data_IF_558885291001
#
_entry.id   IF_558885291001
#
_cell.length_a   1.000
_cell.length_b   1.000
_cell.length_c   1.000
_cell.angle_alpha   90.00
_cell.angle_beta   90.00
_cell.angle_gamma   90.00
#
_symmetry.space_group_name_H-M   'P 1'
#
loop_
_entity.id
_entity.type
_entity.pdbx_description
1 polymer ?
#
# COMPACT_ATOMS: atom_id res chain seq x y z
N UNK A 1 -11.00 15.11 -35.18
CA UNK A 1 -9.68 15.02 -35.44
C UNK A 1 -8.92 15.61 -34.61
N UNK A 2 -8.77 14.86 -33.54
CA UNK A 2 -7.24 15.36 -32.33
C UNK A 2 -6.68 14.31 -31.85
N UNK A 3 -5.66 14.38 -32.73
CA UNK A 3 -3.99 13.61 -32.84
C UNK A 3 -4.11 13.18 -31.10
N UNK A 4 -4.35 11.42 -31.05
CA UNK A 4 -3.28 11.12 -30.22
C UNK A 4 -1.76 11.36 -30.06
N UNK A 5 -1.74 11.99 -29.36
CA UNK A 5 -0.16 11.91 -28.79
C UNK A 5 0.18 10.57 -28.23
N UNK A 6 0.95 10.03 -28.72
CA UNK A 6 1.97 8.60 -28.73
C UNK A 6 3.04 9.11 -27.72
N UNK A 7 2.68 9.07 -26.59
CA UNK A 7 3.30 9.61 -25.40
C UNK A 7 4.62 9.06 -25.28
N UNK A 8 5.50 10.59 -26.03
CA UNK A 8 6.88 10.59 -25.94
C UNK A 8 7.30 10.33 -24.70
N UNK A 9 8.37 9.32 -24.73
CA UNK A 9 9.32 8.88 -22.76
C UNK A 9 10.38 9.60 -23.34
N UNK A 10 9.76 11.13 -22.10
CA UNK A 10 10.51 12.02 -22.17
C UNK A 10 11.76 11.81 -20.90
N UNK A 11 12.79 11.86 -21.18
CA UNK A 11 13.70 11.71 -20.36
C UNK A 11 13.83 13.01 -18.70
N UNK A 12 13.97 12.78 -17.79
CA UNK A 12 13.83 13.28 -16.92
C UNK A 12 14.77 15.06 -17.00
N UNK A 13 14.48 15.85 -17.04
CA UNK A 13 15.83 17.04 -16.90
C UNK A 13 16.76 16.24 -15.40
N UNK A 14 17.54 17.01 -15.69
CA UNK A 14 18.89 16.84 -14.41
C UNK A 14 18.51 17.60 -13.42
N UNK A 15 18.42 16.54 -12.34
CA UNK A 15 18.04 17.64 -11.04
C UNK A 15 18.31 16.27 -9.70
N UNK A 16 18.37 16.96 -8.41
CA UNK A 16 18.39 16.37 -7.22
C UNK A 16 17.39 15.89 -6.75
N UNK A 17 17.42 14.55 -5.64
CA UNK A 17 16.33 14.46 -4.79
C UNK A 17 16.98 14.65 -3.30
N UNK A 18 17.82 15.62 -3.00
CA UNK A 18 18.41 16.13 -2.12
C UNK A 18 17.18 17.36 -1.38
N UNK A 19 16.90 16.63 -0.32
CA UNK A 19 15.56 17.52 0.62
C UNK A 19 14.45 17.29 0.26
N UNK A 20 14.33 16.48 -1.21
CA UNK A 20 12.99 16.77 -2.01
C UNK A 20 12.14 14.78 -1.81
N UNK A 21 12.93 14.13 -0.79
CA UNK A 21 12.68 12.34 -1.14
C UNK A 21 11.58 12.24 -0.82
N UNK A 22 10.90 11.66 -0.95
CA UNK A 22 8.78 11.69 -0.93
C UNK A 22 8.05 12.62 -0.70
N UNK A 23 8.15 14.02 -1.74
CA UNK A 23 7.72 15.42 -1.42
C UNK A 23 6.03 15.37 -1.47
N UNK A 24 5.21 15.57 -1.59
CA UNK A 24 3.89 15.50 -1.32
C UNK A 24 3.45 16.35 -2.48
N UNK A 25 4.53 17.13 -3.40
CA UNK A 25 4.11 17.89 -4.41
C UNK A 25 4.25 17.13 -5.50
N UNK A 26 3.12 17.06 -6.63
CA UNK A 26 3.77 16.27 -7.83
C UNK A 26 3.64 17.37 -9.10
N UNK A 27 5.28 17.14 -9.26
CA UNK A 27 6.14 18.15 -10.25
C UNK A 27 5.81 17.86 -11.48
N UNK A 28 5.33 18.36 -12.45
CA UNK A 28 5.13 18.25 -14.25
C UNK A 28 6.64 18.47 -14.57
N UNK A 29 6.23 17.16 -15.95
CA UNK A 29 6.90 17.58 -16.91
C UNK A 29 7.28 18.52 -17.34
N UNK A 30 8.73 19.42 -17.75
CA UNK A 30 10.14 18.19 -17.46
C UNK A 30 10.12 17.73 -16.53
N UNK A 31 10.43 18.06 -14.84
CA UNK A 31 11.11 18.10 -14.00
C UNK A 31 11.11 16.42 -13.58
N UNK A 32 12.27 16.09 -13.47
CA UNK A 32 12.35 14.93 -12.07
C UNK A 32 12.11 14.86 -10.96
N UNK A 33 11.40 14.04 -10.48
CA UNK A 33 10.21 13.57 -9.42
C UNK A 33 11.25 12.99 -8.32
N UNK A 34 10.73 13.14 -7.42
CA UNK A 34 11.24 12.86 -5.68
C UNK A 34 9.84 12.03 -4.91
N UNK A 35 8.72 11.73 -5.29
CA UNK A 35 7.29 11.29 -4.98
C UNK A 35 7.98 9.79 -4.77
N UNK A 36 6.97 9.65 -4.15
CA UNK A 36 6.60 7.85 -3.90
C UNK A 36 6.07 7.10 -5.78
N UNK A 37 5.83 7.71 -6.09
CA UNK A 37 5.31 7.07 -7.52
C UNK A 37 6.45 7.36 -8.72
N UNK A 38 7.38 8.09 -8.50
CA UNK A 38 8.55 8.39 -9.38
C UNK A 38 9.38 7.53 -10.21
N UNK A 39 8.85 6.40 -9.68
CA UNK A 39 9.78 4.79 -10.31
C UNK A 39 8.37 4.25 -11.11
N UNK A 40 7.50 4.51 -10.59
CA UNK A 40 6.26 3.79 -11.35
C UNK A 40 5.97 4.40 -12.92
N UNK A 41 6.71 5.97 -13.12
CA UNK A 41 6.79 6.99 -14.03
C UNK A 41 7.23 6.77 -15.17
N UNK A 42 8.82 6.23 -14.64
CA UNK A 42 10.36 6.18 -15.02
C UNK A 42 10.59 7.58 -14.85
N UNK A 43 10.35 8.53 -13.85
CA UNK A 43 10.20 9.89 -13.84
C UNK A 43 11.36 10.38 -12.49
N UNK A 44 11.72 9.77 -11.97
CA UNK A 44 12.77 10.05 -10.58
C UNK A 44 14.01 10.39 -11.21
N UNK A 45 14.85 11.81 -10.15
CA UNK A 45 15.89 12.06 -10.39
C UNK A 45 16.73 11.08 -10.32
N UNK A 46 18.23 10.98 -11.08
CA UNK A 46 19.41 9.68 -10.88
C UNK A 46 19.85 9.66 -9.55
N UNK A 47 19.25 10.63 -8.58
CA UNK A 47 19.75 9.88 -7.49
C UNK A 47 18.64 9.84 -5.87
N UNK A 48 17.84 9.60 -6.79
CA UNK A 48 16.32 9.01 -5.74
C UNK A 48 17.19 8.17 -5.01
N UNK A 49 17.00 6.98 -5.68
CA UNK A 49 17.69 5.70 -5.16
C UNK A 49 18.54 5.74 -4.12
N UNK A 50 19.65 6.62 -4.02
CA UNK A 50 20.72 6.79 -2.67
C UNK A 50 20.07 7.55 -2.60
N UNK A 51 19.44 8.58 -2.55
CA UNK A 51 18.84 9.59 -1.59
C UNK A 51 17.81 8.88 -0.78
N UNK A 52 16.56 8.85 -1.66
CA UNK A 52 15.82 7.99 -0.69
C UNK A 52 15.36 6.36 -0.28
N UNK A 53 15.87 5.76 -1.02
CA UNK A 53 15.69 4.44 -0.39
C UNK A 53 17.06 3.84 0.51
N UNK A 54 17.63 4.95 1.33
CA UNK A 54 18.65 4.09 1.96
C UNK A 54 18.29 2.97 3.30
N UNK A 55 19.40 2.45 3.02
CA UNK A 55 18.76 0.44 3.72
C UNK A 55 20.36 0.89 4.91
N UNK A 56 20.80 1.83 4.59
CA UNK A 56 22.26 1.00 5.78
C UNK A 56 21.89 1.75 7.24
N UNK A 57 22.45 0.92 7.96
CA UNK A 57 21.66 0.79 9.67
C UNK A 57 20.72 0.41 10.29
N UNK A 58 19.94 -0.37 9.17
CA UNK A 58 18.83 -0.84 8.91
C UNK A 58 17.84 -0.48 9.50
N UNK A 59 16.40 -0.66 9.73
CA UNK A 59 15.36 0.11 9.74
C UNK A 59 14.87 0.16 11.56
N UNK A 60 15.93 -0.26 12.32
CA UNK A 60 15.34 -0.29 13.86
C UNK A 60 16.93 0.05 14.30
N UNK A 61 16.94 0.61 15.78
CA UNK A 61 18.03 1.39 16.01
C UNK A 61 18.51 -0.49 16.84
N UNK A 62 19.84 -0.24 17.25
CA UNK A 62 20.40 -1.23 18.02
C UNK A 62 21.22 -0.52 19.39
N UNK A 63 21.61 -0.86 20.12
CA UNK A 63 22.27 -0.61 21.91
C UNK A 63 23.47 0.57 21.41
N UNK A 64 24.52 0.00 20.42
CA UNK A 64 25.51 0.05 19.87
C UNK A 64 24.85 2.05 19.22
N UNK A 65 24.00 1.84 18.34
CA UNK A 65 23.83 3.11 17.72
C UNK A 65 22.72 3.86 18.82
N UNK A 66 22.61 3.96 19.99
CA UNK A 66 21.38 4.74 20.67
C UNK A 66 22.75 6.15 20.78
N UNK A 67 22.06 7.31 20.72
CA UNK A 67 22.92 8.41 21.04
C UNK A 67 24.31 8.51 19.67
N UNK A 68 23.92 7.95 18.71
CA UNK A 68 25.28 8.33 17.52
C UNK A 68 25.64 9.37 16.93
N UNK A 69 26.93 9.49 16.35
CA UNK A 69 26.68 10.76 15.67
C UNK A 69 25.98 10.37 14.19
N UNK A 70 25.38 11.83 14.41
CA UNK A 70 24.08 11.73 12.84
C UNK A 70 24.87 11.01 11.26
N UNK A 71 24.39 9.87 10.96
CA UNK A 71 25.07 9.52 9.57
C UNK A 71 23.80 9.47 8.63
N UNK A 72 24.00 10.54 7.59
CA UNK A 72 22.90 10.55 6.13
C UNK A 72 22.75 9.64 5.65
N UNK A 73 23.96 8.56 6.00
CA UNK A 73 23.30 7.59 4.87
C UNK A 73 22.78 6.24 5.45
N UNK A 74 22.35 6.43 6.45
CA UNK A 74 21.65 5.58 7.59
C UNK A 74 19.52 5.38 6.78
N UNK A 75 19.52 4.48 7.45
CA UNK A 75 18.06 4.23 7.06
C UNK A 75 16.96 5.12 7.87
N UNK A 76 16.90 4.65 8.86
CA UNK A 76 16.54 5.91 10.06
C UNK A 76 17.44 6.49 11.22
N UNK A 77 17.03 7.17 11.80
CA UNK A 77 18.36 7.48 13.14
C UNK A 77 17.97 7.18 14.51
N UNK A 78 19.04 6.89 15.23
CA UNK A 78 19.52 6.82 16.47
C UNK A 78 20.14 8.25 16.99
N UNK A 79 20.29 9.10 17.23
CA UNK A 79 20.81 10.37 17.31
C UNK A 79 19.96 11.21 18.14
N UNK A 80 20.31 11.91 18.88
CA UNK A 80 19.45 12.73 19.53
C UNK A 80 18.24 13.79 18.85
N UNK A 81 19.18 14.44 18.03
CA UNK A 81 18.08 15.04 17.19
C UNK A 81 16.77 14.37 16.31
N UNK A 82 16.82 12.94 16.11
CA UNK A 82 16.12 12.42 15.33
C UNK A 82 14.67 12.43 15.61
N UNK A 83 14.35 13.13 16.85
CA UNK A 83 13.10 12.95 17.28
C UNK A 83 12.85 14.94 16.69
N UNK A 84 13.65 15.23 17.26
CA UNK A 84 13.10 16.66 16.41
C UNK A 84 12.89 16.97 14.76
N UNK A 85 13.97 16.26 14.36
CA UNK A 85 14.02 15.97 12.56
C UNK A 85 12.75 15.08 12.59
N UNK A 86 12.09 14.51 13.23
CA UNK A 86 10.65 13.34 13.01
C UNK A 86 11.73 11.89 12.11
N UNK A 87 12.56 11.51 12.21
CA UNK A 87 13.15 10.56 11.59
C UNK A 87 13.87 9.45 12.31
N UNK A 88 13.67 9.25 13.65
CA UNK A 88 14.33 8.54 14.20
C UNK A 88 13.83 7.00 13.83
N UNK A 89 14.38 5.95 14.14
CA UNK A 89 13.89 4.28 13.87
C UNK A 89 12.70 4.13 14.34
N UNK A 90 11.48 3.55 14.53
CA UNK A 90 10.24 3.07 15.08
C UNK A 90 10.95 2.83 16.53
N UNK A 91 11.66 1.72 17.24
CA UNK A 91 11.80 1.51 18.11
C UNK A 91 13.15 2.21 18.88
N UNK A 92 13.10 3.60 18.10
CA UNK A 92 14.81 4.28 19.55
C UNK A 92 13.73 4.80 20.62
N UNK A 93 12.82 5.38 21.09
CA UNK A 93 12.63 5.44 22.50
C UNK A 93 12.24 4.11 23.39
N UNK A 94 12.00 3.02 23.29
CA UNK A 94 12.05 1.51 23.63
C UNK A 94 13.33 1.73 24.32
N UNK A 95 14.58 1.45 22.99
CA UNK A 95 15.29 0.68 22.89
C UNK A 95 16.09 1.94 23.73
N UNK A 96 16.35 3.18 23.30
CA UNK A 96 17.62 4.62 23.64
C UNK A 96 17.07 5.01 24.97
N UNK A 97 15.96 5.55 25.15
CA UNK A 97 15.13 6.10 26.14
C UNK A 97 14.53 5.39 27.40
N UNK A 98 14.50 4.09 27.39
CA UNK A 98 13.43 3.11 28.43
C UNK A 98 11.92 2.96 28.44
N UNK A 99 11.66 3.61 26.88
CA UNK A 99 10.23 3.51 27.21
C UNK A 99 9.71 1.98 26.60
N UNK A 100 8.31 1.42 27.31
CA UNK A 100 7.76 0.45 27.04
C UNK A 100 7.64 0.66 25.38
N UNK A 101 7.31 -0.68 24.52
CA UNK A 101 6.81 -0.64 23.21
C UNK A 101 5.23 -0.69 23.70
N UNK A 102 4.83 0.21 22.22
CA UNK A 102 2.84 0.25 22.31
C UNK A 102 2.29 -1.46 22.82
N UNK A 103 2.79 -2.45 22.07
CA UNK A 103 2.35 -3.75 22.42
C UNK A 103 2.71 -3.95 23.77
N UNK A 104 3.53 -3.40 24.65
CA UNK A 104 3.65 -3.74 26.11
C UNK A 104 2.27 -2.97 26.97
N UNK A 105 1.56 -1.85 26.45
CA UNK A 105 0.86 -1.09 27.54
C UNK A 105 0.03 -2.19 27.65
N UNK A 106 -0.95 -1.91 28.67
CA UNK A 106 -2.65 -2.02 27.98
C UNK A 106 -3.50 -1.72 27.34
N UNK A 107 -4.67 -2.44 26.98
CA UNK A 107 -5.62 -1.65 26.26
C UNK A 107 -6.26 -0.66 27.10
N UNK A 108 -6.37 0.02 26.53
CA UNK A 108 -7.31 1.82 27.47
C UNK A 108 -8.46 2.42 26.66
N UNK A 109 -9.78 2.44 27.06
CA UNK A 109 -10.66 3.24 26.89
C UNK A 109 -10.37 4.50 26.25
N UNK A 110 -10.54 4.66 24.83
CA UNK A 110 -10.34 5.84 23.90
C UNK A 110 -11.56 6.91 24.04
N UNK A 111 -12.09 7.64 24.43
CA UNK A 111 -13.30 8.18 24.71
C UNK A 111 -12.90 9.22 23.93
N UNK A 112 -11.97 10.46 23.99
CA UNK A 112 -11.87 10.94 23.11
C UNK A 112 -10.19 11.24 22.46
N UNK A 113 -10.01 11.60 21.66
CA UNK A 113 -8.93 11.80 20.64
C UNK A 113 -8.08 12.31 21.82
N UNK A 114 -6.67 12.04 22.34
CA UNK A 114 -5.60 12.57 22.58
C UNK A 114 -4.46 12.88 21.58
N UNK A 115 -4.60 13.81 20.76
CA UNK A 115 -3.24 14.94 20.19
C UNK A 115 -2.68 15.97 20.55
N UNK A 116 -1.29 15.75 19.68
CA UNK A 116 -0.57 17.09 20.01
C UNK A 116 -1.05 18.22 19.65
N UNK A 117 -0.52 19.08 19.88
CA UNK A 117 -0.87 20.98 19.73
C UNK A 117 -0.45 20.80 18.03
N UNK A 118 -1.35 21.50 17.37
CA UNK A 118 -1.24 21.64 15.36
C UNK A 118 -2.46 20.81 15.06
N UNK A 119 -2.49 19.60 16.00
CA UNK A 119 -3.56 18.63 14.60
C UNK A 119 -5.10 19.30 15.09
N UNK A 120 -5.49 19.50 14.38
CA UNK A 120 -6.92 20.00 14.13
C UNK A 120 -8.09 18.57 13.74
N UNK A 121 -7.80 17.20 13.62
CA UNK A 121 -8.55 16.82 13.81
C UNK A 121 -8.43 15.26 14.21
N UNK A 122 -8.32 14.08 14.50
CA UNK A 122 -7.60 12.84 14.14
C UNK A 122 -7.41 11.94 12.57
N UNK A 123 -6.11 12.16 12.39
CA UNK A 123 -5.45 11.71 11.05
C UNK A 123 -6.23 9.92 10.84
N UNK A 124 -6.59 9.38 9.67
CA UNK A 124 -7.03 8.24 9.15
C UNK A 124 -5.51 7.52 8.62
N UNK A 125 -5.33 6.68 8.95
CA UNK A 125 -4.20 5.56 8.36
C UNK A 125 -4.96 3.97 7.58
N UNK A 126 -5.04 4.44 6.73
CA UNK A 126 -5.35 2.63 5.85
C UNK A 126 -4.51 2.06 5.71
N UNK A 127 -4.32 0.91 6.31
CA UNK A 127 -3.32 -0.26 6.22
C UNK A 127 -4.22 -1.05 5.47
N UNK A 128 -3.68 -1.58 4.18
CA UNK A 128 -4.28 -2.15 3.32
C UNK A 128 -3.22 -3.72 3.20
N UNK A 129 -3.61 -4.84 2.91
CA UNK A 129 -3.00 -6.46 3.30
C UNK A 129 -3.31 -7.22 2.75
N UNK A 130 -2.56 -7.22 1.27
CA UNK A 130 -2.87 -7.95 0.22
C UNK A 130 -3.75 -9.50 0.12
N UNK A 131 -4.62 -10.21 0.29
CA UNK A 131 -4.48 -11.34 0.33
C UNK A 131 -4.99 -11.85 1.65
N UNK A 132 -5.11 -10.90 3.01
CA UNK A 132 -5.12 -11.25 3.73
C UNK A 132 -6.74 -11.74 4.42
N UNK A 133 -6.44 -13.61 4.38
CA UNK A 133 -7.65 -14.09 4.77
C UNK A 133 -8.18 -13.91 5.97
N UNK A 134 -9.86 -13.62 6.55
CA UNK A 134 -10.10 -13.43 7.37
C UNK A 134 -9.40 -14.38 8.65
N UNK A 135 -8.95 -15.84 8.30
CA UNK A 135 -8.90 -16.57 9.15
C UNK A 135 -7.75 -16.92 9.89
N UNK A 136 -6.44 -16.04 8.84
CA UNK A 136 -5.25 -15.95 9.33
C UNK A 136 -5.02 -15.22 11.20
N UNK A 137 -6.46 -14.43 11.08
CA UNK A 137 -5.94 -13.81 12.85
C UNK A 137 -6.12 -14.94 13.68
N UNK A 138 -6.76 -15.99 13.50
CA UNK A 138 -7.28 -17.25 14.70
C UNK A 138 -5.25 -17.52 14.91
N UNK A 139 -4.24 -16.88 14.40
CA UNK A 139 -2.99 -17.70 14.41
C UNK A 139 -2.58 -17.05 15.73
N UNK A 140 -3.44 -15.68 16.07
CA UNK A 140 -3.30 -14.87 17.45
C UNK A 140 -1.83 -14.11 17.93
N UNK A 141 -1.42 -14.04 19.00
CA UNK A 141 -0.43 -13.65 19.81
C UNK A 141 0.40 -14.21 19.42
N UNK A 142 0.75 -15.53 19.49
CA UNK A 142 1.99 -16.39 18.43
C UNK A 142 2.70 -15.78 17.66
N UNK A 143 1.96 -15.11 16.41
CA UNK A 143 2.30 -14.78 15.53
C UNK A 143 2.38 -13.78 14.48
N UNK A 144 0.78 -12.98 15.57
CA UNK A 144 0.24 -11.50 14.72
C UNK A 144 -0.03 -10.70 16.37
N UNK A 145 0.92 -10.73 16.99
CA UNK A 145 0.41 -9.91 18.65
C UNK A 145 0.13 -8.47 18.02
N UNK A 146 0.43 -7.35 17.45
CA UNK A 146 0.24 -6.24 17.15
C UNK A 146 -0.94 -5.94 16.24
N UNK A 147 -1.34 -6.96 15.41
CA UNK A 147 -3.15 -7.46 14.90
C UNK A 147 -3.45 -7.83 16.03
N UNK A 148 -3.23 -8.49 16.62
CA UNK A 148 -4.24 -9.37 17.42
C UNK A 148 -4.37 -8.09 18.70
N UNK A 149 -3.27 -7.61 19.26
CA UNK A 149 -3.97 -6.15 20.32
C UNK A 149 -5.00 -5.49 19.37
N UNK A 150 -4.57 -5.13 18.41
CA UNK A 150 -5.41 -4.03 17.26
C UNK A 150 -6.70 -4.65 17.48
N UNK A 151 -7.29 -5.81 16.78
CA UNK A 151 -8.06 -6.18 16.92
C UNK A 151 -9.26 -6.39 18.06
N UNK A 152 -8.52 -7.01 19.56
CA UNK A 152 -9.21 -6.85 20.67
C UNK A 152 -8.93 -5.88 21.23
N UNK A 153 -8.26 -4.63 21.29
CA UNK A 153 -8.49 -3.67 22.07
C UNK A 153 -9.31 -2.82 21.15
N UNK A 154 -9.37 -2.69 19.87
CA UNK A 154 -9.92 -2.10 18.84
C UNK A 154 -11.35 -2.41 18.65
N UNK A 155 -12.09 -2.02 17.42
CA UNK A 155 -13.34 -2.59 16.94
C UNK A 155 -12.83 -3.84 15.66
N UNK A 156 -13.70 -4.69 15.54
CA UNK A 156 -13.09 -5.84 14.82
C UNK A 156 -14.66 -6.23 14.00
N UNK A 157 -14.47 -6.99 12.88
CA UNK A 157 -15.56 -7.72 12.61
C UNK A 157 -15.01 -9.73 12.21
N UNK A 158 -15.61 -10.30 12.43
CA UNK A 158 -15.38 -11.56 12.20
C UNK A 158 -14.47 -11.94 10.59
N UNK A 159 -15.06 -11.18 9.58
CA UNK A 159 -14.89 -11.09 8.83
C UNK A 159 -15.33 -10.08 7.91
N UNK A 160 -14.59 -9.27 6.85
CA UNK A 160 -15.12 -8.59 5.74
C UNK A 160 -15.34 -8.82 4.22
N UNK A 161 -17.12 -9.25 3.44
CA UNK A 161 -16.98 -9.37 2.29
C UNK A 161 -16.24 -8.67 1.68
N UNK A 162 -15.48 -9.59 0.39
CA UNK A 162 -14.62 -8.57 -1.00
C UNK A 162 -16.01 -8.45 -2.02
N UNK A 163 -15.71 -7.25 -3.21
CA UNK A 163 -16.70 -7.58 -4.19
C UNK A 163 -15.93 -8.58 -4.63
N UNK A 164 -16.89 -8.99 -5.90
CA UNK A 164 -16.77 -10.20 -7.15
C UNK A 164 -16.01 -9.01 -8.29
N UNK A 165 -14.73 -9.64 -8.99
CA UNK A 165 -13.83 -10.56 -8.44
C UNK A 165 -13.73 -10.41 -7.33
N UNK A 166 -13.28 -11.27 -6.51
CA UNK A 166 -12.25 -11.77 -5.70
C UNK A 166 -10.64 -10.69 -5.59
N UNK A 167 -10.33 -10.18 -6.31
CA UNK A 167 -8.99 -9.47 -6.67
C UNK A 167 -8.97 -8.39 -6.55
N UNK A 168 -7.32 -8.02 -6.35
CA UNK A 168 -6.82 -6.85 -5.62
C UNK A 168 -6.93 -5.62 -6.41
N UNK A 169 -7.30 -5.91 -7.76
CA UNK A 169 -7.40 -3.80 -8.51
C UNK A 169 -9.13 -3.66 -8.18
N UNK A 170 -9.74 -4.92 -8.54
CA UNK A 170 -11.28 -4.61 -8.09
C UNK A 170 -11.63 -4.03 -6.67
N UNK A 171 -10.76 -4.88 -5.85
CA UNK A 171 -11.12 -4.76 -4.11
C UNK A 171 -10.64 -3.46 -3.61
N UNK A 172 -9.36 -3.19 -4.00
CA UNK A 172 -8.36 -2.07 -3.85
C UNK A 172 -9.50 -0.62 -4.15
N UNK A 173 -9.96 -1.20 -5.58
CA UNK A 173 -10.89 0.08 -6.11
C UNK A 173 -11.89 0.48 -5.50
N UNK A 174 -12.30 -0.78 -5.20
CA UNK A 174 -13.89 -0.22 -4.56
C UNK A 174 -13.92 0.01 -3.14
N UNK A 175 -12.75 -0.12 -2.23
CA UNK A 175 -12.47 0.23 -0.76
C UNK A 175 -12.30 1.75 -1.20
N UNK A 176 -11.52 2.46 -2.09
CA UNK A 176 -11.23 3.31 -1.86
C UNK A 176 -12.24 4.24 -2.99
N UNK A 177 -13.22 3.83 -3.21
CA UNK A 177 -14.90 5.02 -4.33
C UNK A 177 -16.28 4.27 -3.22
N UNK A 178 -16.06 3.40 -2.81
CA UNK A 178 -17.61 2.67 -2.40
C UNK A 178 -18.22 2.20 -3.20
N UNK A 179 -17.81 2.01 -4.43
CA UNK A 179 -18.28 1.60 -5.63
C UNK A 179 -18.39 0.05 -6.37
N UNK A 180 -18.98 -0.67 -7.14
CA UNK A 180 -18.93 -1.69 -7.72
C UNK A 180 -18.08 -1.47 -8.50
N UNK A 181 -17.44 -2.91 -9.33
CA UNK A 181 -16.50 -2.95 -10.16
C UNK A 181 -17.15 -2.44 -11.70
N UNK A 182 -18.48 -2.66 -11.63
CA UNK A 182 -19.21 -2.52 -12.77
C UNK A 182 -19.44 -0.81 -13.11
N UNK A 183 -19.70 0.09 -11.69
CA UNK A 183 -19.74 1.27 -11.77
C UNK A 183 -18.35 1.95 -11.84
N UNK A 184 -17.03 1.63 -10.94
CA UNK A 184 -15.78 2.25 -10.79
C UNK A 184 -15.18 1.95 -12.62
N UNK A 185 -15.46 0.69 -13.02
CA UNK A 185 -14.54 0.18 -14.44
C UNK A 185 -13.59 -0.53 -13.93
N UNK A 186 -13.53 -0.84 -13.07
CA UNK A 186 -11.95 -1.39 -12.46
C UNK A 186 -12.42 -2.84 -12.19
N UNK A 187 -13.42 -3.77 -13.42
CA UNK A 187 -13.37 -5.24 -13.30
C UNK A 187 -12.79 -6.41 -13.43
N UNK A 188 -10.97 -6.08 -13.33
CA UNK A 188 -10.75 -7.40 -13.04
C UNK A 188 -9.06 -6.75 -12.84
N UNK A 189 -8.30 -7.74 -12.44
CA UNK A 189 -6.79 -7.41 -12.60
C UNK A 189 -6.26 -7.34 -14.14
N UNK A 190 -7.10 -7.63 -15.31
CA UNK A 190 -6.77 -7.93 -16.52
C UNK A 190 -8.27 -7.40 -17.19
N UNK A 191 -8.35 -6.67 -18.10
CA UNK A 191 -9.56 -6.52 -19.04
C UNK A 191 -9.33 -5.67 -20.39
N UNK A 192 -10.28 -5.89 -21.10
CA UNK A 192 -10.27 -5.30 -22.20
C UNK A 192 -11.20 -4.56 -22.37
N UNK A 193 -10.88 -3.00 -22.82
CA UNK A 193 -12.40 -2.16 -22.96
C UNK A 193 -12.62 -2.30 -24.79
N UNK A 194 -13.57 -2.67 -25.21
CA UNK A 194 -13.62 -2.87 -27.09
C UNK A 194 -13.85 -0.93 -27.30
N UNK A 195 -14.41 -0.02 -26.88
CA UNK A 195 -14.35 1.21 -26.85
C UNK A 195 -12.67 2.27 -26.88
N UNK A 196 -12.31 1.42 -26.15
CA UNK A 196 -10.92 1.77 -26.18
C UNK A 196 -9.72 1.23 -26.79
N UNK A 197 -9.58 -0.13 -27.29
CA UNK A 197 -9.32 -1.08 -27.84
C UNK A 197 -8.16 -1.41 -27.24
N UNK A 198 -8.20 -1.25 -26.21
CA UNK A 198 -6.81 -1.07 -25.01
C UNK A 198 -6.96 -2.39 -24.11
N UNK A 199 -6.32 -3.01 -24.10
CA UNK A 199 -6.15 -4.16 -22.76
C UNK A 199 -5.18 -3.59 -21.66
N UNK A 200 -5.91 -3.53 -20.48
CA UNK A 200 -5.32 -2.82 -19.13
C UNK A 200 -4.44 -4.62 -18.12
N UNK A 201 -3.92 -4.59 -17.55
CA UNK A 201 -3.43 -5.71 -16.74
C UNK A 201 -2.21 -5.19 -15.68
N UNK A 202 -2.18 -5.55 -14.80
CA UNK A 202 -1.16 -5.40 -13.67
C UNK A 202 0.03 -5.12 -14.32
N UNK A 203 1.00 -5.45 -14.99
CA UNK A 203 1.83 -5.44 -15.47
C UNK A 203 2.53 -3.79 -16.47
N UNK A 204 1.08 -3.73 -17.16
CA UNK A 204 1.59 -3.03 -18.09
C UNK A 204 1.36 -1.20 -17.55
N UNK A 205 1.99 -0.72 -18.43
CA UNK A 205 1.84 0.78 -18.56
C UNK A 205 0.83 1.39 -18.49
N UNK A 206 -0.39 0.90 -19.14
CA UNK A 206 -1.79 1.11 -19.64
C UNK A 206 -2.83 1.50 -18.40
N UNK A 207 -2.52 0.63 -17.25
CA UNK A 207 -3.10 0.88 -15.67
C UNK A 207 -2.96 2.38 -15.15
N UNK A 208 -1.82 2.57 -15.54
CA UNK A 208 -1.74 4.48 -15.53
C UNK A 208 -2.40 5.31 -15.77
N UNK A 209 -3.12 5.11 -17.32
CA UNK A 209 -4.36 6.07 -18.01
C UNK A 209 -5.12 6.11 -17.51
N UNK A 210 -5.81 7.69 -16.90
CA UNK A 210 -6.42 7.83 -16.15
C UNK A 210 -8.13 7.27 -16.39
N UNK A 211 -8.05 6.74 -17.91
CA UNK A 211 -9.22 6.49 -18.49
C UNK A 211 -10.48 5.30 -18.16
N UNK A 212 -9.18 4.65 -17.46
CA UNK A 212 -9.48 3.33 -16.41
C UNK A 212 -10.19 3.24 -15.62
N UNK A 213 -9.99 4.67 -14.99
CA UNK A 213 -10.78 4.87 -13.36
C UNK A 213 -11.54 6.21 -13.25
N UNK A 214 -12.67 5.30 -13.51
CA UNK A 214 -14.08 5.89 -12.71
C UNK A 214 -14.26 6.10 -11.84
N UNK A 215 -15.23 6.80 -10.94
CA UNK A 215 -15.62 7.58 -9.59
C UNK A 215 -14.85 8.26 -8.85
N UNK A 216 -14.93 8.58 -7.31
CA UNK A 216 -14.29 9.64 -7.00
C UNK A 216 -13.27 8.53 -5.73
N UNK A 217 -11.93 8.05 -5.48
CA UNK A 217 -11.53 7.59 -4.84
C UNK A 217 -11.27 8.70 -3.52
N UNK A 218 -11.34 8.30 -2.55
CA UNK A 218 -11.14 8.63 -0.97
C UNK A 218 -9.88 9.72 -1.12
N UNK A 219 -8.93 9.81 -1.47
CA UNK A 219 -7.64 10.60 -1.78
C UNK A 219 -8.30 12.17 -2.67
N UNK A 220 -9.17 11.74 -3.64
CA UNK A 220 -9.68 13.12 -4.30
C UNK A 220 -10.49 13.38 -3.85
N UNK A 221 -11.36 12.85 -3.16
CA UNK A 221 -12.90 13.42 -1.88
C UNK A 221 -12.11 14.07 -1.05
N UNK A 222 -10.77 14.09 -0.31
CA UNK A 222 -10.42 14.61 0.83
C UNK A 222 -9.51 15.81 0.09
N UNK A 223 -9.11 15.90 -1.10
CA UNK A 223 -8.32 16.83 -1.75
C UNK A 223 -9.29 17.92 -2.12
N UNK A 224 -10.69 17.54 -2.92
CA UNK A 224 -11.89 18.68 -2.91
C UNK A 224 -12.51 19.51 -2.33
N UNK A 225 -12.42 18.50 -0.93
CA UNK A 225 -12.94 18.96 0.67
C UNK A 225 -11.90 19.94 1.28
N UNK A 226 -10.79 20.33 0.61
CA UNK A 226 -9.20 21.29 1.55
C UNK A 226 -9.14 20.04 2.69
N UNK A 227 -8.66 18.82 2.29
CA UNK A 227 -7.94 17.68 3.00
C UNK A 227 -7.20 17.54 2.67
N UNK A 228 -5.90 17.41 3.05
CA UNK A 228 -4.42 16.92 2.43
C UNK A 228 -4.44 14.91 2.63
N UNK A 229 -4.41 14.71 1.68
CA UNK A 229 -3.80 13.15 1.55
C UNK A 229 -2.84 12.57 0.71
N UNK A 230 -2.13 11.67 1.76
CA UNK A 230 -1.10 10.91 0.91
C UNK A 230 -1.23 9.51 0.95
N UNK A 231 -0.57 8.98 -0.18
CA UNK A 231 -0.61 7.56 -0.30
C UNK A 231 0.17 6.59 -1.50
N UNK A 232 0.33 5.31 -0.74
CA UNK A 232 1.39 4.80 -0.71
C UNK A 232 0.75 3.54 -1.56
N UNK A 233 -0.30 3.69 -2.95
CA UNK A 233 -0.68 2.40 -3.71
C UNK A 233 0.51 1.96 -4.85
N UNK A 234 0.86 0.75 -4.89
CA UNK A 234 1.56 0.70 -5.89
C UNK A 234 2.83 0.80 -6.09
N UNK A 235 4.20 1.60 -5.04
CA UNK A 235 5.29 1.40 -5.29
C UNK A 235 6.16 -0.21 -4.71
N UNK A 236 6.07 -1.08 -5.57
CA UNK A 236 6.22 -2.32 -5.07
C UNK A 236 8.34 -1.71 -4.86
N UNK A 237 8.76 -1.28 -5.67
CA UNK A 237 10.49 -0.60 -5.40
C UNK A 237 10.44 -0.25 -4.26
N UNK A 238 9.29 -0.06 -3.35
CA UNK A 238 10.30 0.96 -2.15
C UNK A 238 9.66 -0.09 -0.82
N UNK A 239 10.47 -0.51 -0.10
CA UNK A 239 10.14 -1.02 0.92
C UNK A 239 8.89 -0.88 2.40
N UNK A 240 8.38 -1.99 2.85
CA UNK A 240 7.35 -1.59 3.50
C UNK A 240 7.79 -0.39 4.66
N UNK A 241 8.78 -0.60 5.31
CA UNK A 241 9.38 -0.47 6.52
C UNK A 241 9.76 1.57 6.11
N UNK A 242 10.42 1.21 4.81
CA UNK A 242 10.56 2.84 4.65
C UNK A 242 8.98 3.69 4.05
N UNK A 243 7.88 2.49 3.46
CA UNK A 243 6.50 3.32 3.70
C UNK A 243 6.05 3.65 4.78
N UNK A 244 6.44 3.11 6.40
CA UNK A 244 6.32 3.27 7.38
C UNK A 244 7.01 4.74 7.69
N UNK A 245 8.38 4.54 7.55
CA UNK A 245 8.95 6.03 8.30
C UNK A 245 8.64 7.16 7.08
N UNK A 246 8.56 7.12 6.00
CA UNK A 246 7.79 8.14 4.83
C UNK A 246 6.39 8.61 5.71
N UNK A 247 5.66 7.95 5.95
CA UNK A 247 4.35 8.34 6.87
C UNK A 247 4.18 8.60 7.99
N UNK A 248 5.68 8.48 9.02
CA UNK A 248 5.43 8.63 10.22
C UNK A 248 6.48 10.14 9.76
N UNK A 249 7.59 10.56 8.82
CA UNK A 249 7.88 11.84 8.70
C UNK A 249 6.59 12.77 7.48
N UNK A 250 5.61 12.09 7.22
CA UNK A 250 4.77 13.33 6.51
C UNK A 250 3.39 13.47 8.11
N UNK A 251 3.43 12.47 8.90
CA UNK A 251 2.90 12.93 10.01
C UNK A 251 3.44 14.06 10.93
N UNK A 252 4.74 14.37 10.76
CA UNK A 252 5.69 15.16 11.13
C UNK A 252 5.85 16.56 10.91
N UNK A 253 5.22 16.82 9.99
CA UNK A 253 5.05 17.76 9.11
C UNK A 253 4.58 19.48 9.62
N UNK A 254 4.97 20.27 9.31
CA UNK A 254 3.80 21.20 10.08
C UNK A 254 2.50 21.48 10.07
N UNK A 255 2.14 22.26 10.66
CA UNK A 255 0.50 22.55 10.29
C UNK A 255 0.33 23.01 9.16
N UNK A 256 -0.69 22.56 8.38
CA UNK A 256 -1.09 23.00 7.22
C UNK A 256 -0.47 22.20 6.04
N UNK A 257 0.65 21.62 5.90
CA UNK A 257 1.53 20.63 4.76
C UNK A 257 1.01 19.23 5.50
N UNK A 258 0.67 18.70 6.59
CA UNK A 258 0.51 17.24 6.88
C UNK A 258 -1.00 16.66 6.80
N UNK A 259 -0.55 16.19 6.20
CA UNK A 259 -2.09 15.17 5.08
C UNK A 259 -2.54 14.71 6.58
N UNK A 260 -3.87 14.21 6.34
CA UNK A 260 -4.80 13.73 7.40
C UNK A 260 -5.74 12.29 6.84
N UNK A 261 -5.28 11.72 5.46
CA UNK A 261 -5.68 10.55 5.05
C UNK A 261 -4.35 10.23 5.01
N UNK A 262 -3.85 9.18 5.14
CA UNK A 262 -3.07 8.00 4.61
C UNK A 262 -3.33 6.32 4.55
N UNK A 263 -2.66 6.26 3.19
CA UNK A 263 -3.47 4.74 2.58
C UNK A 263 -1.95 4.31 2.05
N UNK A 264 -1.39 2.94 2.55
CA UNK A 264 -0.83 1.98 2.28
C UNK A 264 -1.21 0.84 1.71
N UNK A 265 -0.55 -0.14 0.63
CA UNK A 265 -0.29 -1.46 0.51
C UNK A 265 0.65 -2.47 1.01
N UNK A 266 0.61 -3.29 1.24
CA UNK A 266 1.46 -4.38 1.48
C UNK A 266 1.23 -5.33 0.45
N UNK A 267 1.96 -6.01 -0.33
CA UNK A 267 1.55 -7.13 -1.13
C UNK A 267 1.55 -8.58 -0.47
N UNK A 268 2.32 -8.89 0.33
CA UNK A 268 2.01 -9.66 1.56
C UNK A 268 0.57 -9.85 2.53
N UNK A 269 0.07 -10.65 2.54
CA UNK A 269 0.65 -12.32 2.42
C UNK A 269 0.17 -12.99 1.47
N UNK A 270 -0.61 -12.38 0.39
CA UNK A 270 -0.92 -12.89 -0.67
C UNK A 270 0.52 -13.68 -1.68
N UNK A 271 1.34 -12.85 -2.33
CA UNK A 271 2.31 -13.31 -3.15
C UNK A 271 3.09 -14.51 -2.26
N UNK A 272 3.32 -14.79 -0.89
CA UNK A 272 3.14 -16.29 -0.60
C UNK A 272 2.04 -17.06 -0.21
N UNK A 273 1.03 -16.79 0.07
CA UNK A 273 -0.37 -17.64 -0.30
C UNK A 273 -1.04 -18.17 -1.71
N UNK A 274 -0.04 -17.45 -2.81
CA UNK A 274 -0.34 -18.18 -4.30
C UNK A 274 0.41 -19.02 -4.31
N UNK A 275 2.17 -19.14 -3.72
CA UNK A 275 3.42 -20.04 -3.69
C UNK A 275 2.95 -20.90 -2.99
N UNK A 276 2.20 -21.22 -1.77
CA UNK A 276 2.68 -22.14 -0.97
C UNK A 276 0.99 -22.55 -0.33
N UNK A 277 -0.50 -21.65 -0.78
CA UNK A 277 -1.15 -21.94 -0.53
C UNK A 277 -1.79 -21.41 0.87
N UNK A 278 -3.02 -21.45 1.32
CA UNK A 278 -3.31 -20.55 2.64
C UNK A 278 -3.54 -21.46 4.15
N UNK A 279 -3.02 -22.38 4.03
CA UNK A 279 -2.66 -23.41 5.21
C UNK A 279 -1.84 -24.10 5.85
N UNK A 280 -0.61 -23.68 4.69
CA UNK A 280 0.59 -23.91 5.66
C UNK A 280 1.15 -23.18 6.88
N UNK A 281 2.25 -23.82 7.72
CA UNK A 281 2.57 -23.45 8.71
C UNK A 281 3.85 -22.22 8.16
N UNK A 282 4.37 -22.47 7.20
CA UNK A 282 5.27 -21.10 6.65
C UNK A 282 5.01 -20.40 5.98
N UNK A 283 3.36 -20.20 6.34
CA UNK A 283 2.97 -18.37 6.53
C UNK A 283 3.00 -17.90 7.41
N UNK A 284 3.63 -18.38 8.49
CA UNK A 284 3.29 -17.55 9.59
C UNK A 284 4.32 -16.68 9.44
N UNK A 285 5.51 -16.92 8.79
CA UNK A 285 6.61 -15.90 8.42
C UNK A 285 6.23 -14.92 8.05
N UNK A 286 5.45 -14.56 6.78
CA UNK A 286 5.55 -13.22 6.01
C UNK A 286 3.93 -12.50 7.17
N UNK A 287 3.20 -13.26 8.05
CA UNK A 287 2.79 -12.81 8.73
C UNK A 287 2.67 -12.10 9.86
N UNK A 288 4.13 -12.89 10.33
CA UNK A 288 4.80 -12.02 11.34
C UNK A 288 5.92 -11.16 10.95
N UNK A 289 6.19 -10.85 9.80
CA UNK A 289 6.58 -9.61 8.53
C UNK A 289 5.51 -8.58 9.04
N UNK A 290 4.05 -8.75 8.54
CA UNK A 290 3.30 -7.54 8.25
C UNK A 290 2.94 -7.38 9.59
N UNK A 291 2.90 -8.44 10.57
CA UNK A 291 2.73 -7.89 12.40
C UNK A 291 4.17 -7.14 12.35
N UNK A 292 5.17 -6.88 12.42
CA UNK A 292 6.14 -6.47 12.83
C UNK A 292 5.98 -5.16 11.92
N UNK A 293 5.85 -4.70 10.50
CA UNK A 293 5.24 -3.71 10.16
C UNK A 293 4.45 -3.09 10.94
N UNK A 294 2.93 -3.59 11.70
CA UNK A 294 2.14 -2.79 12.26
C UNK A 294 2.62 -2.57 13.62
N UNK A 295 3.46 -3.12 14.12
CA UNK A 295 4.19 -3.16 15.26
C UNK A 295 4.88 -1.63 15.00
N UNK A 296 5.42 -1.76 13.72
CA UNK A 296 6.61 -0.25 13.77
C UNK A 296 5.93 0.87 13.70
N UNK A 297 5.14 1.14 12.97
CA UNK A 297 3.86 2.28 12.90
C UNK A 297 3.36 2.60 14.13
N UNK A 298 2.79 1.33 14.88
CA UNK A 298 2.14 1.47 16.15
C UNK A 298 3.33 2.27 17.28
N UNK A 299 4.70 1.83 17.29
CA UNK A 299 5.76 2.63 18.04
C UNK A 299 6.09 3.62 17.88
N UNK A 300 5.68 3.71 16.45
CA UNK A 300 6.24 5.26 15.87
C UNK A 300 5.43 6.03 16.18
N UNK A 301 3.97 5.46 15.78
CA UNK A 301 2.78 6.71 16.12
C UNK A 301 3.20 6.91 18.26
N UNK A 302 3.09 6.21 18.78
CA UNK A 302 3.87 6.25 20.49
C UNK A 302 4.67 7.03 20.99
N UNK A 303 5.76 7.22 19.99
CA UNK A 303 6.62 7.93 20.00
C UNK A 303 6.52 9.30 19.93
N UNK A 304 5.89 9.73 18.45
CA UNK A 304 5.14 10.66 18.34
C UNK A 304 3.98 11.19 19.43
N UNK A 305 3.44 10.41 20.39
CA UNK A 305 2.19 11.02 20.78
C UNK A 305 0.77 10.74 20.31
N UNK A 306 0.98 9.91 18.96
CA UNK A 306 -0.16 9.66 17.80
C UNK A 306 -0.84 8.76 18.21
N UNK A 307 -0.24 7.76 19.06
CA UNK A 307 -0.99 6.14 19.65
C UNK A 307 -2.42 6.59 19.63
N UNK A 308 -3.11 7.44 20.49
CA UNK A 308 -4.07 7.85 21.25
C UNK A 308 -4.68 9.15 20.13
N UNK A 309 -4.53 9.37 19.21
CA UNK A 309 -4.95 10.71 18.30
C UNK A 309 -5.58 9.67 17.39
N UNK A 310 -4.80 9.02 16.38
CA UNK A 310 -5.39 8.39 15.09
C UNK A 310 -6.01 7.56 15.02
N UNK A 311 -6.38 7.50 13.84
CA UNK A 311 -7.70 6.58 13.67
C UNK A 311 -6.68 5.34 12.76
N UNK A 312 -6.69 3.66 12.86
CA UNK A 312 -6.45 2.65 11.85
C UNK A 312 -7.43 2.53 12.01
N UNK A 313 -7.08 1.72 10.11
CA UNK A 313 -8.13 1.18 9.26
C UNK A 313 -6.95 -0.15 8.97
N UNK A 314 -7.08 -1.09 9.71
CA UNK A 314 -6.09 -2.45 8.97
C UNK A 314 -7.11 -3.25 8.11
N UNK A 315 -7.19 -3.98 6.75
CA UNK A 315 -8.22 -4.53 5.63
C UNK A 315 -7.68 -5.05 5.01
N UNK A 316 -8.09 -6.34 4.91
CA UNK A 316 -7.38 -7.11 3.48
C UNK A 316 -8.54 -6.62 2.10
N UNK A 317 -8.14 -6.72 1.09
CA UNK A 317 -9.16 -6.84 -0.23
C UNK A 317 -9.79 -7.84 -0.30
N UNK A 318 -9.16 -9.26 -0.22
CA UNK A 318 -9.56 -10.79 -0.43
C UNK A 318 -8.61 -11.83 0.63
N UNK A 319 -9.77 -12.80 0.47
CA UNK A 319 -8.78 -13.66 0.97
C UNK A 319 -8.52 -15.11 -0.29
N UNK A 320 -7.69 -15.99 0.65
CA UNK A 320 -6.99 -16.68 -0.43
C UNK A 320 -7.54 -18.57 -0.13
N UNK A 321 -7.01 -18.85 -1.08
CA UNK A 321 -7.73 -20.37 -1.56
C UNK A 321 -7.16 -21.91 -2.02
N UNK A 322 -7.05 -22.26 -1.78
CA UNK A 322 -5.98 -23.84 -2.39
C UNK A 322 -6.38 -24.25 -3.42
N UNK A 323 -5.37 -23.97 -4.34
CA UNK A 323 -5.73 -23.72 -5.87
C UNK A 323 -4.69 -25.10 -6.26
N UNK A 324 -4.37 -25.97 -7.53
CA UNK A 324 -3.72 -26.75 -7.92
C UNK A 324 -3.79 -27.18 -9.31
N UNK A 325 -2.45 -27.30 -10.17
CA UNK A 325 -2.74 -27.45 -11.68
C UNK A 325 -3.36 -28.43 -11.94
N UNK A 326 -3.47 -29.42 -10.88
CA UNK A 326 -4.67 -31.19 -11.64
C UNK A 326 -5.76 -30.39 -11.43
N UNK A 327 -6.26 -29.84 -10.90
CA UNK A 327 -7.94 -28.93 -10.34
C UNK A 327 -8.04 -27.74 -11.55
N UNK A 328 -7.73 -28.29 -12.99
CA UNK A 328 -8.22 -27.16 -14.21
C UNK A 328 -9.14 -27.91 -15.19
N UNK A 329 -9.95 -27.09 -15.29
CA UNK A 329 -10.68 -27.20 -16.07
C UNK A 329 -9.85 -26.66 -17.64
N UNK A 330 -10.11 -27.16 -18.92
CA UNK A 330 -9.90 -27.26 -19.93
C UNK A 330 -11.08 -27.12 -21.46
N UNK A 331 -11.19 -25.59 -21.98
CA UNK A 331 -12.64 -25.57 -23.07
C UNK A 331 -12.04 -26.34 -24.06
N UNK A 332 -11.15 -26.53 -24.25
CA UNK A 332 -10.87 -27.67 -25.37
C UNK A 332 -11.65 -28.89 -25.36
N UNK A 333 -11.92 -29.52 -24.09
CA UNK A 333 -12.51 -30.56 -23.64
C UNK A 333 -14.11 -29.93 -23.77
N UNK A 334 -14.80 -29.11 -24.06
CA UNK A 334 -16.06 -29.04 -24.40
C UNK A 334 -16.54 -28.26 -25.63
N UNK A 335 -15.37 -27.08 -26.07
CA UNK A 335 -15.40 -26.53 -27.66
C UNK A 335 -14.76 -27.18 -28.52
N UNK A 336 -15.00 -27.44 -29.93
CA UNK A 336 -14.58 -28.20 -31.15
C UNK A 336 -13.34 -27.10 -31.49
N UNK A 337 -13.52 -25.69 -31.42
CA UNK A 337 -12.20 -24.36 -31.86
C UNK A 337 -12.13 -23.77 -30.29
N UNK A 338 -11.22 -23.95 -29.89
CA UNK A 338 -10.84 -22.43 -28.71
C UNK A 338 -9.95 -21.41 -29.46
N UNK A 339 -9.72 -21.60 -30.29
CA UNK A 339 -8.77 -20.79 -31.36
C UNK A 339 -9.18 -19.26 -31.70
N UNK A 340 -10.97 -19.23 -32.08
CA UNK A 340 -11.37 -18.54 -32.09
C UNK A 340 -12.05 -17.34 -30.92
N UNK A 341 -11.65 -17.98 -29.86
CA UNK A 341 -11.82 -17.21 -28.27
C UNK A 341 -10.39 -16.58 -27.86
N UNK A 342 -10.52 -15.57 -26.85
CA UNK A 342 -10.07 -15.69 -25.88
C UNK A 342 -10.52 -15.52 -24.57
N UNK A 343 -9.62 -16.14 -23.62
CA UNK A 343 -10.04 -16.29 -22.12
C UNK A 343 -9.15 -15.40 -21.69
N UNK A 344 -9.92 -15.18 -20.86
CA UNK A 344 -9.41 -14.58 -19.65
C UNK A 344 -9.79 -15.60 -18.30
N UNK A 345 -8.54 -16.61 -17.65
CA UNK A 345 -8.79 -17.53 -17.21
C UNK A 345 -8.20 -17.45 -15.55
N UNK A 346 -8.58 -18.53 -14.71
CA UNK A 346 -8.35 -19.27 -13.59
C UNK A 346 -9.52 -19.18 -12.45
N UNK A 347 -9.45 -18.39 -11.64
CA UNK A 347 -10.80 -18.06 -10.50
C UNK A 347 -11.84 -18.02 -11.07
N UNK A 348 -12.15 -17.43 -12.52
CA UNK A 348 -13.35 -16.91 -13.18
C UNK A 348 -12.70 -17.40 -14.91
N UNK A 349 -13.64 -17.25 -15.47
CA UNK A 349 -13.84 -17.53 -17.04
C UNK A 349 -14.38 -16.09 -17.52
N UNK A 350 -13.46 -15.50 -18.71
CA UNK A 350 -14.44 -14.49 -18.99
C UNK A 350 -13.78 -14.17 -20.43
N UNK A 351 -15.07 -15.17 -21.79
CA UNK A 351 -14.60 -15.49 -22.88
C UNK A 351 -15.06 -14.28 -23.81
N UNK A 352 -14.30 -13.75 -24.83
CA UNK A 352 -14.87 -12.89 -26.09
C UNK A 352 -14.35 -13.65 -26.79
N UNK A 353 -14.84 -13.45 -28.52
CA UNK A 353 -14.65 -13.14 -29.96
C UNK A 353 -12.93 -13.43 -29.79
N UNK A 354 -11.78 -13.74 -30.38
CA UNK A 354 -10.68 -13.77 -30.70
C UNK A 354 -10.36 -12.47 -31.50
N UNK A 355 -11.57 -12.19 -32.55
CA UNK A 355 -11.64 -11.37 -33.34
C UNK A 355 -12.97 -10.29 -33.17
N UNK A 356 -13.01 -8.90 -32.65
CA UNK A 356 -13.94 -8.43 -32.14
C UNK A 356 -14.75 -8.19 -33.54
N UNK A 357 -14.43 -8.04 -34.43
CA UNK A 357 -15.42 -7.53 -35.61
C UNK A 357 -15.60 -8.55 -36.78
N UNK A 358 -15.18 -10.23 -36.43
CA UNK A 358 -15.56 -11.22 -37.19
C UNK A 358 -17.30 -11.35 -36.91
N UNK A 359 -18.32 -11.39 -37.88
CA UNK A 359 -19.33 -11.05 -37.67
C UNK A 359 -19.53 -13.04 -37.42
N UNK A 360 -20.64 -13.20 -36.16
CA UNK A 360 -21.25 -14.41 -36.11
C UNK A 360 -21.57 -15.38 -37.42
N UNK A 361 -21.21 -16.07 -38.08
CA UNK A 361 -22.22 -16.35 -39.53
C UNK A 361 -22.95 -17.26 -39.25
#
# INVERSE_FOLDING_TARGET
>A
MSSARSGSLYVPTSGSCRNRCFELLELDPPSCRCDNLCKTYNACCSDFNQLCLRTEGGYECSKDRCGEARNEQHACHCSEDCLTRGDCCTNYKKLCKGDTSWLQDECEDMRTAECPAGFVRSPLIILTVDGFRASYVKRGNAVIPHIEKLRTCGTHAPYMRPVYPSKTFPNLYSLATGLYPESHGIVGNSMYDPTFDASFNLRSREKLNHRWWGGQPIWITALKQGVKAASFFWPVAIAVERRILTMLQWLHLPEGDRPYVYAMHSEQPDAYGHRMGPMGTDLNNPLRAIDRVVGQLMDGLKQMKLHRCVNIILVGDHGMEEAHCDRTEFLSNYLTSVDDITLIPGSLGRIRARHPNSKCE
#
